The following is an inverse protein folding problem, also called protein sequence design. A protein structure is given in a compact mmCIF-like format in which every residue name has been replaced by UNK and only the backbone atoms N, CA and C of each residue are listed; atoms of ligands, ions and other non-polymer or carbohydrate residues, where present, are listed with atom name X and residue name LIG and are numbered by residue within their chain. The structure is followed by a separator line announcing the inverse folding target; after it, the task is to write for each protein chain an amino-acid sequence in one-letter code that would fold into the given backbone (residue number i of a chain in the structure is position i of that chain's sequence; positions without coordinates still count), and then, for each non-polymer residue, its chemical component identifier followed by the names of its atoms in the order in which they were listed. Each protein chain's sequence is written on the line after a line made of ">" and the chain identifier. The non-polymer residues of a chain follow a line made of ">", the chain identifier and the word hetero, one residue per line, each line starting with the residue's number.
data_IF_976040826054
#
_entry.id   IF_976040826054
#
_cell.length_a   1.000
_cell.length_b   1.000
_cell.length_c   1.000
_cell.angle_alpha   90.00
_cell.angle_beta   90.00
_cell.angle_gamma   90.00
#
_symmetry.space_group_name_H-M   'P 1'
#
loop_
_entity.id
_entity.type
_entity.pdbx_description
1 polymer ?
#
# COMPACT_ATOMS: atom_id res chain seq x y z
N UNK A 1 -38.32 22.80 -10.31
CA UNK A 1 -37.14 23.38 -11.57
C UNK A 1 -35.73 23.16 -10.85
N UNK A 2 -35.23 22.24 -11.26
CA UNK A 2 -34.05 21.86 -10.73
C UNK A 2 -33.43 22.66 -11.03
N UNK A 3 -31.66 23.56 -10.30
CA UNK A 3 -30.89 24.21 -10.98
C UNK A 3 -29.82 23.48 -11.74
N UNK A 4 -29.83 23.67 -13.15
CA UNK A 4 -28.88 22.87 -13.58
C UNK A 4 -27.16 23.03 -13.30
N UNK A 5 -27.27 23.55 -12.36
CA UNK A 5 -25.59 24.05 -11.95
C UNK A 5 -25.20 23.46 -10.51
N UNK A 6 -26.07 22.39 -10.12
CA UNK A 6 -26.42 21.75 -8.73
C UNK A 6 -25.25 20.81 -8.69
N UNK A 7 -24.29 20.81 -7.83
CA UNK A 7 -23.08 19.86 -8.12
C UNK A 7 -23.45 18.74 -7.13
N UNK A 8 -24.06 17.55 -8.25
CA UNK A 8 -24.12 16.56 -7.33
C UNK A 8 -23.30 15.27 -8.30
N UNK A 9 -22.96 14.15 -7.53
CA UNK A 9 -22.27 12.86 -8.38
C UNK A 9 -22.66 12.64 -9.26
N UNK A 10 -24.70 12.72 -10.20
CA UNK A 10 -25.38 12.13 -11.01
C UNK A 10 -24.79 13.58 -12.37
N UNK A 11 -24.56 14.72 -12.07
CA UNK A 11 -24.16 15.78 -13.06
C UNK A 11 -23.26 15.65 -13.38
N UNK A 12 -22.13 15.25 -12.61
CA UNK A 12 -20.86 15.35 -13.19
C UNK A 12 -20.85 13.84 -14.57
N UNK A 13 -21.45 12.97 -13.87
CA UNK A 13 -21.99 11.91 -14.86
C UNK A 13 -22.05 12.38 -16.12
N UNK A 14 -23.12 12.99 -16.20
CA UNK A 14 -23.65 13.39 -17.32
C UNK A 14 -23.03 14.22 -18.11
N UNK A 15 -22.32 15.38 -17.56
CA UNK A 15 -21.65 16.11 -18.40
C UNK A 15 -20.45 15.22 -19.34
N UNK A 16 -19.50 13.99 -18.40
CA UNK A 16 -18.78 13.04 -18.84
C UNK A 16 -19.28 12.58 -19.92
N UNK A 17 -20.68 11.88 -19.96
CA UNK A 17 -21.54 11.29 -21.11
C UNK A 17 -21.92 12.29 -22.32
N UNK A 18 -22.00 13.73 -22.08
CA UNK A 18 -21.81 14.66 -22.94
C UNK A 18 -23.57 14.85 -23.27
N UNK A 19 -24.33 14.63 -21.89
CA UNK A 19 -25.57 15.10 -22.38
C UNK A 19 -26.06 16.54 -21.46
N UNK A 20 -25.16 16.91 -21.08
CA UNK A 20 -25.30 18.58 -20.04
C UNK A 20 -24.02 19.10 -20.81
N UNK A 21 -24.05 20.36 -21.22
CA UNK A 21 -23.08 21.68 -20.87
C UNK A 21 -21.68 21.58 -20.18
N UNK A 22 -20.59 21.71 -20.56
CA UNK A 22 -19.44 21.73 -19.59
C UNK A 22 -19.76 22.63 -18.67
N UNK A 23 -19.43 22.95 -16.81
CA UNK A 23 -19.77 23.23 -16.28
C UNK A 23 -18.78 24.72 -16.92
N UNK A 24 -19.78 26.29 -16.33
CA UNK A 24 -19.02 26.99 -16.50
C UNK A 24 -17.99 26.92 -15.14
N UNK A 25 -16.72 27.27 -15.66
CA UNK A 25 -15.60 27.05 -14.54
C UNK A 25 -15.71 28.51 -13.97
N UNK A 26 -15.65 28.92 -12.23
CA UNK A 26 -15.87 30.02 -11.78
C UNK A 26 -14.40 30.97 -12.14
N UNK A 27 -14.81 31.95 -12.24
CA UNK A 27 -14.01 33.01 -12.50
C UNK A 27 -12.50 32.65 -10.93
N UNK A 28 -12.80 32.83 -9.84
CA UNK A 28 -12.06 32.68 -9.05
C UNK A 28 -10.85 31.39 -9.14
N UNK A 29 -11.73 30.38 -9.96
CA UNK A 29 -10.84 29.20 -10.17
C UNK A 29 -9.96 29.17 -11.52
N UNK A 30 -10.32 30.05 -12.00
CA UNK A 30 -9.59 29.87 -13.45
C UNK A 30 -8.54 31.13 -12.92
N UNK A 31 -8.68 32.22 -12.19
CA UNK A 31 -7.32 32.91 -11.65
C UNK A 31 -6.66 32.28 -10.21
N UNK A 32 -7.30 31.32 -9.82
CA UNK A 32 -5.87 30.26 -9.19
C UNK A 32 -5.20 29.62 -9.83
N UNK A 33 -5.58 29.05 -10.90
CA UNK A 33 -5.06 28.09 -12.26
C UNK A 33 -3.62 29.47 -12.29
N UNK A 34 -4.39 30.20 -12.92
CA UNK A 34 -3.54 31.39 -13.61
C UNK A 34 -2.03 31.65 -12.15
N UNK A 35 -2.69 31.78 -11.48
CA UNK A 35 -1.41 32.01 -10.00
C UNK A 35 -0.39 31.28 -10.18
N UNK A 36 -1.12 29.83 -9.82
CA UNK A 36 -0.05 28.41 -9.77
C UNK A 36 0.91 28.28 -11.28
N UNK A 37 0.41 28.49 -12.43
CA UNK A 37 1.38 28.60 -13.17
C UNK A 37 2.16 30.16 -13.24
N UNK A 38 1.74 30.72 -13.03
CA UNK A 38 2.94 32.14 -12.80
C UNK A 38 3.67 31.66 -11.75
N UNK A 39 3.15 30.85 -10.85
CA UNK A 39 4.35 30.84 -9.96
C UNK A 39 5.38 29.91 -9.69
N UNK A 40 4.55 28.59 -10.97
CA UNK A 40 5.88 27.88 -11.79
C UNK A 40 6.80 28.41 -12.58
N UNK A 41 6.30 29.10 -13.22
CA UNK A 41 6.82 30.24 -14.52
C UNK A 41 7.75 30.84 -13.88
N UNK A 42 7.70 30.93 -12.32
CA UNK A 42 8.79 32.03 -11.83
C UNK A 42 9.79 31.36 -11.32
N UNK A 43 9.81 30.04 -11.06
CA UNK A 43 11.06 29.10 -10.59
C UNK A 43 11.99 29.31 -12.18
N UNK A 44 13.16 30.38 -11.59
CA UNK A 44 14.28 30.30 -12.65
C UNK A 44 14.88 29.15 -13.29
N UNK A 45 14.88 28.01 -14.05
CA UNK A 45 15.52 26.88 -14.36
C UNK A 45 17.17 26.98 -14.78
N UNK A 46 17.93 26.95 -13.39
CA UNK A 46 19.18 27.21 -13.37
C UNK A 46 20.00 26.83 -14.20
N UNK A 47 19.56 25.15 -14.83
CA UNK A 47 20.14 24.04 -15.24
C UNK A 47 20.33 24.63 -16.40
N UNK A 48 19.89 25.38 -17.40
CA UNK A 48 19.94 25.84 -19.01
C UNK A 48 20.77 27.73 -18.57
N UNK A 49 20.85 27.69 -17.88
CA UNK A 49 21.66 29.12 -17.76
C UNK A 49 22.90 29.30 -18.39
N UNK A 50 23.56 30.41 -19.48
CA UNK A 50 24.84 30.06 -19.35
C UNK A 50 25.72 30.68 -18.51
N UNK A 51 27.13 30.95 -18.23
CA UNK A 51 28.23 31.03 -17.39
C UNK A 51 27.74 32.62 -16.75
N UNK A 52 27.47 34.04 -18.02
CA UNK A 52 27.32 34.77 -18.06
C UNK A 52 25.84 35.09 -17.26
N UNK A 53 25.07 34.54 -17.70
CA UNK A 53 23.70 34.74 -16.87
C UNK A 53 23.36 33.90 -15.53
N UNK A 54 24.30 32.91 -15.19
CA UNK A 54 24.58 32.60 -13.73
C UNK A 54 25.56 33.57 -12.72
N UNK A 55 26.08 34.16 -13.40
CA UNK A 55 26.77 35.43 -12.96
C UNK A 55 25.97 36.75 -12.46
N UNK A 56 25.22 36.89 -13.53
CA UNK A 56 23.84 38.37 -13.28
C UNK A 56 23.20 37.85 -12.28
N UNK A 57 22.84 36.73 -12.36
CA UNK A 57 21.63 35.99 -11.26
C UNK A 57 22.28 35.55 -9.96
N UNK A 58 23.46 35.99 -10.33
CA UNK A 58 24.29 35.90 -8.50
C UNK A 58 24.14 36.92 -7.81
N UNK A 59 23.86 38.60 -8.31
CA UNK A 59 23.88 39.41 -8.05
C UNK A 59 22.10 40.18 -7.69
N UNK A 60 21.29 39.12 -8.41
CA UNK A 60 19.73 38.89 -7.73
C UNK A 60 19.49 38.04 -6.90
N UNK A 61 20.65 37.25 -6.21
CA UNK A 61 20.49 36.26 -5.16
C UNK A 61 20.16 37.03 -3.73
N UNK A 62 19.27 37.28 -3.11
CA UNK A 62 19.14 38.74 -2.40
C UNK A 62 18.94 37.52 -0.70
N UNK A 63 19.06 38.33 0.12
CA UNK A 63 18.39 37.68 1.32
C UNK A 63 17.40 36.76 1.73
N UNK A 64 16.53 37.18 0.75
CA UNK A 64 14.75 35.85 0.96
C UNK A 64 15.23 35.21 0.11
N UNK A 65 16.15 34.80 -1.18
CA UNK A 65 16.09 33.65 -1.77
C UNK A 65 17.79 32.75 -0.69
N UNK A 66 17.88 33.44 0.03
CA UNK A 66 19.32 33.07 1.11
C UNK A 66 18.25 32.27 2.14
N UNK A 67 17.38 33.00 3.05
CA UNK A 67 16.74 32.58 3.33
C UNK A 67 15.86 31.26 3.33
N UNK A 68 15.33 31.50 1.93
CA UNK A 68 14.55 29.56 1.34
C UNK A 68 15.36 29.16 1.04
N UNK A 69 16.22 28.91 0.62
CA UNK A 69 17.47 27.72 0.57
C UNK A 69 17.70 27.47 2.47
N UNK A 70 18.13 28.21 3.09
CA UNK A 70 18.22 27.88 4.08
C UNK A 70 16.63 27.00 4.99
N UNK A 71 15.92 27.62 4.93
CA UNK A 71 14.57 26.90 5.14
C UNK A 71 14.45 25.15 4.33
N UNK A 72 14.73 25.58 3.14
CA UNK A 72 15.08 24.00 2.56
C UNK A 72 15.85 23.19 3.36
N UNK A 73 16.55 23.82 3.33
CA UNK A 73 18.31 22.86 3.98
C UNK A 73 17.47 22.63 5.38
N UNK A 74 17.14 23.02 6.13
CA UNK A 74 16.30 23.25 7.54
C UNK A 74 15.34 21.70 7.24
N UNK A 75 14.38 22.17 6.40
CA UNK A 75 13.16 20.83 6.01
C UNK A 75 13.81 19.87 5.72
N UNK A 76 14.49 19.52 4.66
CA UNK A 76 15.28 18.38 4.40
C UNK A 76 16.28 17.80 5.65
N UNK A 77 16.81 18.23 6.20
CA UNK A 77 17.49 17.89 7.40
C UNK A 77 16.52 16.84 8.49
N UNK A 78 15.75 18.06 8.80
CA UNK A 78 14.41 17.62 9.56
C UNK A 78 13.50 16.23 9.30
N UNK A 79 13.35 16.42 8.04
CA UNK A 79 12.39 15.03 7.49
C UNK A 79 13.34 13.93 7.41
N UNK A 80 15.14 13.76 7.24
CA UNK A 80 15.83 13.06 7.47
C UNK A 80 16.21 12.87 8.73
N UNK A 81 16.14 13.30 9.53
CA UNK A 81 16.25 13.54 10.78
C UNK A 81 14.93 12.37 11.66
N UNK A 82 13.97 13.06 10.86
CA UNK A 82 12.56 12.38 11.72
C UNK A 82 12.71 10.30 10.88
N UNK A 83 13.03 10.31 9.62
CA UNK A 83 13.14 9.10 9.62
C UNK A 83 13.84 8.32 10.19
N UNK A 84 15.10 9.14 10.26
CA UNK A 84 16.28 8.21 11.19
C UNK A 84 15.88 7.52 12.43
N UNK A 85 14.98 8.43 12.95
CA UNK A 85 14.30 8.04 14.25
C UNK A 85 13.40 7.20 14.67
N UNK A 86 12.81 6.93 13.06
CA UNK A 86 12.01 5.73 13.06
C UNK A 86 12.73 4.41 12.77
N UNK A 87 13.50 5.08 12.14
CA UNK A 87 14.40 3.73 11.86
C UNK A 87 15.12 2.70 13.30
N UNK A 88 14.43 1.96 14.18
CA UNK A 88 14.55 1.96 15.38
C UNK A 88 15.02 0.35 15.78
N UNK A 89 14.62 -0.23 14.85
CA UNK A 89 15.04 -1.86 14.49
C UNK A 89 15.91 -2.12 13.61
N UNK A 90 15.88 -3.54 12.97
CA UNK A 90 16.57 -4.08 12.31
C UNK A 90 17.14 -5.42 11.96
N UNK A 91 16.65 -6.31 12.95
CA UNK A 91 16.60 -6.92 12.98
C UNK A 91 15.80 -8.17 13.61
N UNK A 92 15.70 -9.42 13.17
CA UNK A 92 14.84 -10.31 13.78
C UNK A 92 14.74 -10.46 15.52
N UNK A 93 13.93 -10.52 16.68
CA UNK A 93 14.90 -10.56 17.78
C UNK A 93 13.75 -12.01 18.14
N UNK A 94 14.33 -12.82 18.81
CA UNK A 94 13.25 -13.88 20.03
C UNK A 94 13.68 -13.18 21.46
N UNK A 95 11.79 -13.58 21.69
CA UNK A 95 11.13 -13.05 23.50
C UNK A 95 10.75 -14.24 23.64
N UNK A 96 10.91 -14.18 25.23
CA UNK A 96 9.77 -15.21 26.06
C UNK A 96 8.73 -15.07 25.96
N UNK A 97 7.64 -15.61 26.40
CA UNK A 97 6.76 -15.52 26.82
C UNK A 97 6.08 -14.47 27.76
N UNK A 98 7.08 -14.27 28.45
CA UNK A 98 6.84 -13.35 29.76
C UNK A 98 6.98 -11.80 29.44
N UNK A 99 7.93 -11.37 27.93
CA UNK A 99 8.42 -10.48 27.67
C UNK A 99 7.22 -9.99 26.55
N UNK A 100 6.51 -10.95 26.21
CA UNK A 100 5.68 -10.99 25.30
C UNK A 100 4.73 -9.67 25.25
N UNK A 101 3.91 -9.22 26.55
CA UNK A 101 2.87 -8.19 26.69
C UNK A 101 3.92 -7.12 26.82
N UNK A 102 5.34 -7.12 27.04
CA UNK A 102 5.85 -5.52 27.05
C UNK A 102 6.51 -5.81 26.20
N UNK A 103 7.14 -6.01 24.70
CA UNK A 103 7.28 -6.22 23.82
C UNK A 103 6.47 -5.52 22.77
N UNK A 104 5.50 -6.50 23.16
CA UNK A 104 4.29 -6.94 21.66
C UNK A 104 3.31 -5.70 22.17
N UNK A 105 2.62 -6.14 23.22
CA UNK A 105 1.28 -5.34 23.63
C UNK A 105 1.58 -4.08 24.12
N UNK A 106 2.88 -3.58 25.19
CA UNK A 106 3.04 -2.40 25.40
C UNK A 106 4.50 -1.55 24.46
N UNK A 107 4.28 -2.05 23.17
CA UNK A 107 5.08 -1.37 22.74
C UNK A 107 4.90 0.18 22.35
N UNK A 108 6.11 0.93 21.76
CA UNK A 108 5.75 2.06 21.61
C UNK A 108 4.30 2.36 20.58
N UNK A 109 4.39 3.83 21.01
CA UNK A 109 3.00 4.70 20.04
C UNK A 109 3.51 4.68 18.69
N UNK A 110 2.71 4.09 17.78
CA UNK A 110 2.94 4.01 16.18
C UNK A 110 4.01 3.27 15.80
N UNK A 111 4.46 2.46 17.08
CA UNK A 111 5.35 0.95 16.02
C UNK A 111 4.80 0.24 15.80
N UNK A 112 4.74 -0.48 14.76
CA UNK A 112 4.17 -1.66 14.10
C UNK A 112 5.43 -2.89 15.05
N UNK A 113 4.28 -4.01 15.50
CA UNK A 113 5.23 -4.80 15.79
C UNK A 113 4.37 -6.40 15.16
N UNK A 114 5.75 -7.14 14.51
CA UNK A 114 4.90 -8.28 14.18
C UNK A 114 5.68 -9.48 14.37
N UNK A 115 4.48 -10.45 15.48
CA UNK A 115 5.12 -11.51 16.20
C UNK A 115 4.88 -12.72 15.53
N UNK A 116 6.09 -13.55 15.53
CA UNK A 116 6.13 -15.06 14.65
C UNK A 116 6.11 -15.73 15.91
N UNK A 117 4.85 -16.58 16.25
CA UNK A 117 5.14 -17.78 16.74
C UNK A 117 5.44 -19.21 16.42
N UNK A 118 6.54 -19.78 16.73
CA UNK A 118 6.81 -20.61 16.03
C UNK A 118 7.14 -22.09 16.71
N UNK A 119 7.40 -23.27 16.16
CA UNK A 119 7.71 -24.49 16.77
C UNK A 119 9.72 -24.94 15.43
N UNK A 120 10.43 -25.20 16.34
CA UNK A 120 11.54 -25.34 15.50
C UNK A 120 11.50 -27.00 14.96
N UNK A 121 10.29 -27.71 14.97
CA UNK A 121 10.28 -29.39 14.64
C UNK A 121 9.48 -28.82 13.29
N UNK A 122 9.00 -27.54 13.33
CA UNK A 122 8.25 -27.13 11.64
C UNK A 122 8.39 -26.80 10.74
N UNK A 123 8.91 -27.07 9.90
CA UNK A 123 9.84 -26.64 8.48
C UNK A 123 9.07 -25.40 8.09
N UNK A 124 7.90 -24.89 8.30
CA UNK A 124 6.93 -23.84 7.19
C UNK A 124 7.88 -22.93 8.53
N UNK A 125 8.01 -22.89 10.00
CA UNK A 125 7.94 -21.89 10.92
C UNK A 125 9.33 -21.76 10.53
N UNK A 126 10.72 -22.72 10.05
CA UNK A 126 11.95 -22.11 9.58
C UNK A 126 11.51 -21.29 8.45
N UNK A 127 10.96 -21.75 7.61
CA UNK A 127 10.70 -20.49 6.21
C UNK A 127 10.36 -19.44 6.91
N UNK A 128 9.53 -19.05 7.42
CA UNK A 128 8.75 -17.83 7.91
C UNK A 128 10.27 -16.97 8.69
N UNK A 129 10.75 -17.50 9.70
CA UNK A 129 11.67 -17.27 10.11
C UNK A 129 12.77 -16.31 9.58
N UNK A 130 13.09 -17.23 8.34
CA UNK A 130 14.22 -16.35 7.26
C UNK A 130 13.60 -15.58 6.83
N UNK A 131 12.55 -15.38 6.16
CA UNK A 131 11.51 -14.40 5.64
C UNK A 131 11.94 -12.97 6.58
N UNK A 132 11.19 -13.33 7.52
CA UNK A 132 11.30 -12.17 8.76
C UNK A 132 12.49 -11.70 9.04
N UNK A 133 13.75 -12.01 9.00
CA UNK A 133 15.10 -11.47 9.07
C UNK A 133 15.68 -11.18 8.08
N UNK A 134 15.26 -11.23 6.79
CA UNK A 134 15.07 -10.23 5.52
C UNK A 134 14.76 -9.16 5.98
N UNK A 135 13.21 -9.14 5.80
CA UNK A 135 12.17 -7.90 5.98
C UNK A 135 12.41 -7.40 7.46
N UNK A 136 12.87 -7.97 8.44
CA UNK A 136 13.39 -7.13 9.77
C UNK A 136 14.92 -6.21 9.00
N UNK A 137 15.66 -6.57 8.25
CA UNK A 137 16.36 -5.02 7.72
C UNK A 137 16.23 -4.64 6.39
N UNK A 138 14.82 -5.39 6.22
CA UNK A 138 14.59 -3.96 5.01
C UNK A 138 13.60 -3.09 5.38
N UNK A 139 12.69 -3.34 6.54
CA UNK A 139 11.99 -2.34 7.41
C UNK A 139 12.55 -2.22 8.66
N UNK A 140 13.40 -1.16 9.12
CA UNK A 140 13.76 -1.39 10.38
C UNK A 140 12.57 0.00 11.15
N UNK A 141 11.93 0.23 10.73
CA UNK A 141 10.77 0.98 11.19
C UNK A 141 9.81 0.37 12.20
N UNK A 142 9.66 -1.27 11.46
CA UNK A 142 8.67 -2.30 11.75
C UNK A 142 9.76 -3.25 13.04
N UNK A 143 8.45 -3.56 14.27
CA UNK A 143 9.54 -4.46 15.13
C UNK A 143 8.96 -5.58 14.69
N UNK A 144 10.14 -6.49 14.10
CA UNK A 144 10.20 -7.65 14.16
C UNK A 144 10.73 -8.88 15.61
N UNK A 145 9.91 -9.63 15.98
CA UNK A 145 9.95 -10.49 17.17
C UNK A 145 9.60 -11.99 16.42
N UNK A 146 10.32 -12.82 17.06
CA UNK A 146 9.42 -14.46 17.83
C UNK A 146 9.92 -14.84 19.00
N UNK A 147 8.79 -15.89 19.03
CA UNK A 147 8.65 -16.36 20.18
C UNK A 147 8.23 -17.86 19.90
N UNK A 148 8.77 -18.86 20.90
CA UNK A 148 8.58 -20.47 20.88
C UNK A 148 7.20 -20.58 21.29
N UNK A 149 6.26 -20.92 20.91
CA UNK A 149 4.92 -20.77 20.85
C UNK A 149 4.66 -21.47 22.12
N UNK A 150 5.29 -22.48 22.79
CA UNK A 150 4.65 -23.45 24.15
C UNK A 150 5.93 -22.17 25.30
N UNK A 151 6.04 -21.18 24.69
CA UNK A 151 7.03 -20.30 26.29
C UNK A 151 5.26 -19.15 26.16
N UNK A 152 4.94 -19.26 25.30
CA UNK A 152 3.48 -17.60 25.30
C UNK A 152 2.16 -18.76 25.34
N UNK A 153 1.72 -19.27 24.55
CA UNK A 153 0.72 -20.14 24.65
C UNK A 153 0.91 -21.69 25.14
N UNK A 154 0.21 -22.39 26.50
CA UNK A 154 0.37 -23.85 26.39
C UNK A 154 -1.01 -24.47 26.02
N UNK A 155 0.02 -26.03 25.12
CA UNK A 155 -1.07 -26.84 24.49
C UNK A 155 -1.32 -26.19 23.06
N UNK A 156 -1.01 -25.07 22.43
CA UNK A 156 -1.04 -25.07 21.69
C UNK A 156 -0.86 -25.69 20.42
N UNK A 157 -1.81 -25.56 19.45
CA UNK A 157 -1.96 -27.04 18.39
C UNK A 157 -1.05 -26.74 17.17
N UNK A 158 0.02 -27.43 16.66
CA UNK A 158 0.59 -27.94 15.43
C UNK A 158 -0.20 -27.33 14.22
N UNK A 159 -1.06 -27.41 14.10
CA UNK A 159 -1.92 -27.40 12.79
C UNK A 159 -2.30 -25.91 12.73
N UNK A 160 -1.80 -25.12 13.94
CA UNK A 160 -2.33 -23.22 14.09
C UNK A 160 -0.80 -23.21 13.64
N UNK A 161 0.33 -23.78 13.25
CA UNK A 161 1.69 -23.17 13.29
C UNK A 161 1.74 -22.77 11.29
N UNK A 162 2.87 -21.99 11.03
CA UNK A 162 2.96 -20.70 11.58
C UNK A 162 2.03 -19.96 12.46
N UNK A 163 2.17 -19.17 12.95
CA UNK A 163 1.00 -17.95 13.86
C UNK A 163 1.89 -16.85 13.55
N UNK A 164 1.36 -15.87 12.65
CA UNK A 164 1.83 -14.20 12.60
C UNK A 164 0.48 -13.23 13.01
N UNK A 165 1.07 -13.05 14.26
CA UNK A 165 0.15 -11.26 14.24
C UNK A 165 0.74 -10.30 14.48
N UNK A 166 -0.03 -9.40 13.87
CA UNK A 166 0.18 -7.85 13.39
C UNK A 166 0.06 -6.95 14.25
N UNK A 167 0.32 -6.36 15.32
CA UNK A 167 0.18 -5.20 16.59
C UNK A 167 0.79 -3.99 16.02
N UNK A 168 -0.28 -2.75 16.56
CA UNK A 168 -0.21 -1.17 16.22
C UNK A 168 -1.39 -0.78 17.41
N UNK A 169 -0.25 -0.36 18.20
CA UNK A 169 -0.94 0.49 19.11
C UNK A 169 -1.66 -0.05 20.38
N UNK A 170 -1.35 -1.26 20.82
CA UNK A 170 -1.58 -2.70 21.52
C UNK A 170 -2.79 -3.56 21.23
N UNK A 171 -3.32 -3.46 19.62
CA UNK A 171 -4.29 -4.11 19.38
C UNK A 171 -3.69 -4.92 18.05
N UNK A 172 -4.72 -6.01 18.24
CA UNK A 172 -4.11 -6.72 16.68
C UNK A 172 -4.79 -6.18 15.57
N UNK A 173 -3.74 -5.88 14.73
CA UNK A 173 -4.31 -5.19 12.88
C UNK A 173 -4.70 -6.56 12.31
N UNK A 174 -3.91 -7.72 12.47
CA UNK A 174 -4.00 -8.63 11.40
C UNK A 174 -3.31 -9.92 12.33
N UNK A 175 -3.88 -11.50 11.82
CA UNK A 175 -3.76 -12.74 12.53
C UNK A 175 -3.66 -13.56 10.78
N UNK A 176 -2.25 -13.93 10.65
CA UNK A 176 -1.98 -15.53 9.98
C UNK A 176 -1.89 -16.53 10.68
N UNK A 177 -2.95 -17.59 10.45
CA UNK A 177 -2.97 -18.72 11.28
C UNK A 177 -2.81 -20.55 10.41
N UNK A 178 -1.36 -21.21 10.63
CA UNK A 178 -1.85 -21.96 9.82
C UNK A 178 -0.80 -21.57 8.23
N UNK A 179 -0.74 -22.98 8.07
CA UNK A 179 0.16 -22.70 6.45
C UNK A 179 -0.18 -22.28 5.58
N UNK A 180 -1.70 -22.44 5.21
CA UNK A 180 -2.35 -22.13 4.29
C UNK A 180 -2.46 -20.70 4.08
N UNK A 181 -2.90 -19.83 5.46
CA UNK A 181 -3.07 -18.34 5.77
C UNK A 181 -1.63 -17.22 5.58
N UNK A 182 -0.72 -18.15 6.21
CA UNK A 182 0.50 -17.47 5.92
C UNK A 182 1.18 -17.55 4.38
N UNK A 183 0.54 -17.88 3.24
CA UNK A 183 1.01 -18.31 2.27
C UNK A 183 1.39 -19.72 1.70
N UNK A 184 1.05 -20.91 2.14
CA UNK A 184 1.43 -22.11 1.51
C UNK A 184 3.03 -22.30 2.12
N UNK A 185 2.87 -23.84 2.12
CA UNK A 185 3.93 -24.85 1.97
C UNK A 185 5.83 -23.73 1.03
N UNK A 186 5.29 -23.30 -0.05
CA UNK A 186 6.18 -22.72 -1.04
C UNK A 186 6.17 -20.89 -0.79
N UNK A 187 5.99 -20.66 0.42
CA UNK A 187 5.67 -19.07 0.41
C UNK A 187 7.31 -18.21 -0.12
N UNK A 188 7.75 -17.20 -0.48
CA UNK A 188 8.44 -16.50 -1.55
C UNK A 188 8.50 -15.29 -0.35
N UNK A 189 9.63 -14.70 -0.37
CA UNK A 189 10.12 -13.42 0.56
C UNK A 189 8.86 -12.32 0.29
N UNK A 190 8.74 -11.95 -1.51
CA UNK A 190 8.12 -10.96 -1.94
C UNK A 190 6.28 -10.96 -1.61
N UNK A 191 6.06 -12.65 -1.36
CA UNK A 191 4.77 -12.90 -1.14
C UNK A 191 4.04 -12.16 0.70
N UNK A 192 5.39 -12.57 1.63
CA UNK A 192 5.24 -12.85 2.89
C UNK A 192 5.60 -10.84 2.92
N UNK A 193 6.08 -10.44 2.46
CA UNK A 193 6.38 -8.64 1.86
C UNK A 193 4.88 -8.38 1.98
N UNK A 194 4.36 -8.53 1.03
CA UNK A 194 2.78 -8.31 -0.04
C UNK A 194 1.99 -8.18 1.28
N UNK A 195 1.66 -9.53 1.93
CA UNK A 195 0.60 -10.20 3.08
C UNK A 195 0.64 -8.73 4.15
N UNK A 196 2.22 -8.60 4.11
CA UNK A 196 2.59 -7.36 5.69
C UNK A 196 1.97 -6.14 5.02
N UNK A 197 2.30 -6.13 4.15
CA UNK A 197 2.30 -4.42 3.49
C UNK A 197 0.58 -4.24 2.91
N UNK A 198 0.11 -5.01 3.08
CA UNK A 198 -1.55 -4.82 2.69
C UNK A 198 -2.34 -4.77 3.84
N UNK A 199 -1.90 -5.34 5.21
CA UNK A 199 -2.14 -4.89 6.64
C UNK A 199 -1.60 -3.58 6.78
N UNK A 200 -0.58 -2.77 6.14
CA UNK A 200 0.06 -1.41 6.58
C UNK A 200 1.08 -1.71 7.60
N UNK A 201 1.55 -2.68 7.73
CA UNK A 201 2.37 -2.98 9.29
C UNK A 201 3.97 -2.79 8.61
N UNK A 202 4.29 -2.87 6.97
CA UNK A 202 5.44 -2.29 6.30
C UNK A 202 4.97 -1.71 4.88
N UNK A 203 5.95 -0.56 4.45
CA UNK A 203 5.21 0.40 3.20
C UNK A 203 6.50 -0.20 2.18
N UNK A 204 6.26 -1.09 1.14
CA UNK A 204 6.87 -1.94 0.31
C UNK A 204 6.85 -1.27 -1.11
N UNK A 205 7.45 -1.50 -2.12
CA UNK A 205 7.53 -0.80 -3.49
C UNK A 205 7.01 -1.44 -4.32
N UNK A 206 6.62 -2.73 -4.38
CA UNK A 206 5.74 -3.40 -5.30
C UNK A 206 4.77 -3.24 -5.08
N UNK A 207 4.44 -2.96 -6.84
CA UNK A 207 3.28 -2.59 -7.44
C UNK A 207 1.95 -3.40 -7.53
N UNK A 208 2.52 -4.76 -7.65
CA UNK A 208 1.28 -5.76 -7.88
C UNK A 208 1.35 -6.70 -6.97
N UNK A 209 0.46 -7.85 -6.23
CA UNK A 209 0.60 -8.88 -5.88
C UNK A 209 0.99 -9.92 -6.43
N UNK A 210 2.15 -10.19 -6.04
CA UNK A 210 2.96 -11.57 -6.37
C UNK A 210 2.40 -12.88 -6.71
N UNK A 211 1.37 -12.69 -5.80
CA UNK A 211 0.57 -14.10 -6.30
C UNK A 211 -0.36 -13.73 -7.05
N UNK A 212 0.02 -13.87 -8.36
CA UNK A 212 -1.17 -13.80 -9.69
C UNK A 212 -2.45 -14.88 -9.45
N UNK A 213 -3.55 -14.60 -8.99
CA UNK A 213 -4.81 -15.39 -8.99
C UNK A 213 -5.07 -15.88 -10.40
N UNK A 214 -4.90 -17.33 -10.05
CA UNK A 214 -5.39 -18.03 -11.80
C UNK A 214 -6.45 -17.36 -11.76
N UNK A 215 -6.95 -16.76 -12.43
CA UNK A 215 -8.16 -16.44 -12.01
C UNK A 215 -8.91 -17.25 -13.13
N UNK A 216 -9.81 -18.67 -12.72
CA UNK A 216 -10.63 -19.62 -12.96
C UNK A 216 -10.81 -19.75 -14.73
N UNK A 217 -10.03 -20.08 -15.57
CA UNK A 217 -9.95 -19.78 -16.97
C UNK A 217 -11.42 -20.73 -17.31
N UNK A 218 -11.72 -21.57 -16.34
CA UNK A 218 -12.52 -22.46 -16.26
C UNK A 218 -14.24 -22.08 -16.17
N UNK A 219 -14.24 -20.79 -15.09
CA UNK A 219 -15.43 -20.24 -14.84
C UNK A 219 -16.06 -19.41 -15.89
N UNK A 220 -15.02 -18.47 -17.15
CA UNK A 220 -15.26 -17.84 -17.95
C UNK A 220 -15.84 -18.85 -19.26
N UNK A 221 -15.11 -20.11 -19.33
CA UNK A 221 -15.48 -20.84 -20.49
C UNK A 221 -16.95 -21.35 -20.34
N UNK A 222 -17.63 -21.41 -18.82
CA UNK A 222 -18.81 -21.64 -18.52
C UNK A 222 -20.26 -20.67 -19.21
N UNK A 223 -19.99 -19.59 -18.83
CA UNK A 223 -20.67 -18.52 -19.32
C UNK A 223 -20.79 -18.55 -20.55
N UNK A 224 -19.68 -18.53 -21.49
CA UNK A 224 -20.05 -18.36 -23.12
C UNK A 224 -20.29 -19.69 -23.82
N UNK A 225 -21.25 -20.47 -22.99
CA UNK A 225 -21.98 -21.50 -23.36
C UNK A 225 -23.42 -21.61 -23.76
N UNK A 226 -24.22 -20.33 -23.47
CA UNK A 226 -25.75 -20.60 -23.03
C UNK A 226 -26.00 -19.15 -23.63
N UNK A 227 -25.67 -19.00 -24.64
CA UNK A 227 -26.74 -18.17 -25.81
C UNK A 227 -26.20 -18.19 -27.29
N UNK A 228 -26.83 -19.52 -27.59
CA UNK A 228 -27.25 -19.64 -29.16
C UNK A 228 -29.03 -20.18 -29.22
N UNK A 229 -30.05 -19.60 -28.31
CA UNK A 229 -31.32 -19.60 -29.31
C UNK A 229 -31.68 -18.53 -30.17
N UNK A 230 -31.84 -19.22 -31.21
CA UNK A 230 -31.99 -18.24 -32.47
C UNK A 230 -33.06 -19.59 -33.73
N UNK A 231 -34.14 -19.35 -33.07
CA UNK A 231 -35.13 -19.66 -34.00
C UNK A 231 -35.02 -19.55 -35.51
N UNK A 232 -35.49 -20.24 -36.49
CA UNK A 232 -36.65 -20.44 -37.30
C UNK A 232 -36.92 -20.70 -38.47
N UNK A 233 -38.19 -21.01 -38.16
CA UNK A 233 -38.78 -21.42 -40.19
C UNK A 233 -38.56 -22.82 -40.65
N UNK A 234 -40.03 -23.74 -41.01
CA UNK A 234 -41.22 -22.84 -41.39
C UNK A 234 -42.19 -23.97 -41.44
N UNK A 235 -43.68 -23.50 -41.30
CA UNK A 235 -44.88 -24.90 -41.21
C UNK A 235 -44.44 -25.00 -42.48
N UNK A 236 -45.57 -26.35 -42.70
CA UNK A 236 -46.72 -26.49 -43.94
C UNK A 236 -47.37 -27.74 -43.66
N UNK A 237 -48.64 -27.48 -42.89
CA UNK A 237 -49.57 -29.03 -42.57
C UNK A 237 -49.71 -29.89 -44.34
N UNK A 238 -49.99 -30.90 -43.68
CA UNK A 238 -51.16 -31.48 -44.70
C UNK A 238 -51.52 -32.74 -43.56
N UNK A 239 -52.36 -33.11 -43.16
CA UNK A 239 -53.63 -34.43 -43.05
C UNK A 239 -53.28 -35.38 -44.19
N UNK A 240 -53.56 -36.57 -43.86
CA UNK A 240 -54.16 -37.10 -44.16
C UNK A 240 -53.73 -39.19 -43.87
N UNK A 241 -54.78 -39.74 -43.16
CA UNK A 241 -54.96 -41.04 -43.13
C UNK A 241 -54.32 -41.71 -41.99
#
# INVERSE_FOLDING_TARGET
>A
MQDPNEDTEWNDILRDFGILPPKEESKDEIEEMVLRLQKEAMVKPFEKMTLAQLKEAEDEFDEEDMQAIETYRKKRLQEWKALKKKQKFGELREISGNQYVNEVTNAEKDVWVIIHLYRSSIPMCLLVNQHLSLLARKFPETKFVKAIVNSCIQHYHDNCLPTIFVYKNGQIEAKFIGIIECGGINLKLEELEWKLAEVGAIQTDLEENPKKDIVDMMVSSIRNTSIHDDSDNSNSDNDTK
#
